data_IF_136261774770
#
_entry.id   IF_136261774770
#
_cell.length_a   1.000
_cell.length_b   1.000
_cell.length_c   1.000
_cell.angle_alpha   90.00
_cell.angle_beta   90.00
_cell.angle_gamma   90.00
#
_symmetry.space_group_name_H-M   'P 1'
#
loop_
_entity.id
_entity.type
_entity.pdbx_description
1 polymer ?
#
# COMPACT_ATOMS: atom_id res chain seq x y z
N UNK A 1 -19.11 -32.09 35.05
CA UNK A 1 -19.49 -31.98 36.30
C UNK A 1 -17.88 -31.34 37.17
N UNK A 2 -17.55 -30.33 37.38
CA UNK A 2 -16.55 -29.71 38.38
C UNK A 2 -15.97 -28.78 37.82
N UNK A 3 -16.83 -27.32 38.21
CA UNK A 3 -16.60 -26.33 39.32
C UNK A 3 -15.14 -26.42 40.22
N UNK A 4 -14.72 -25.21 39.89
CA UNK A 4 -14.09 -24.76 40.77
C UNK A 4 -14.38 -23.14 40.61
N UNK A 5 -14.34 -22.26 42.01
CA UNK A 5 -15.50 -21.27 42.60
C UNK A 5 -14.66 -20.46 42.94
N UNK A 6 -14.73 -19.19 42.55
CA UNK A 6 -14.41 -18.27 43.45
C UNK A 6 -12.53 -17.44 43.72
N UNK A 7 -12.81 -16.31 43.94
CA UNK A 7 -12.72 -15.25 44.68
C UNK A 7 -12.43 -14.10 44.15
N UNK A 8 -12.82 -12.89 43.76
CA UNK A 8 -13.67 -11.25 44.08
C UNK A 8 -12.46 -10.94 44.81
N UNK A 9 -12.53 -9.60 44.57
CA UNK A 9 -12.28 -8.00 45.31
C UNK A 9 -10.66 -7.68 44.28
N UNK A 10 -10.63 -6.31 44.75
CA UNK A 10 -11.48 -4.91 44.90
C UNK A 10 -9.73 -3.80 44.59
N UNK A 11 -10.27 -2.61 44.12
CA UNK A 11 -9.53 -0.91 43.84
C UNK A 11 -10.16 -0.69 42.93
N UNK A 12 -10.72 0.00 42.82
CA UNK A 12 -10.58 1.50 43.19
C UNK A 12 -9.33 2.63 43.14
N UNK A 13 -9.74 3.82 42.39
CA UNK A 13 -8.55 4.90 42.10
C UNK A 13 -7.76 4.82 41.54
N UNK A 14 -7.31 6.03 40.82
CA UNK A 14 -7.59 7.43 40.83
C UNK A 14 -7.52 8.17 39.52
N UNK A 15 -8.05 9.30 39.01
CA UNK A 15 -7.91 9.86 37.80
C UNK A 15 -6.71 11.05 38.00
N UNK A 16 -5.76 11.11 37.79
CA UNK A 16 -4.74 12.27 37.40
C UNK A 16 -4.12 12.30 36.18
N UNK A 17 -4.89 13.38 35.12
CA UNK A 17 -4.75 13.95 33.63
C UNK A 17 -3.58 14.77 33.86
N UNK A 18 -2.45 14.42 33.51
CA UNK A 18 -1.33 15.63 33.41
C UNK A 18 -1.29 15.62 31.58
N UNK A 19 -1.79 17.09 31.18
CA UNK A 19 -1.74 17.50 30.05
C UNK A 19 -0.27 17.80 29.84
N UNK A 20 1.00 16.84 29.38
CA UNK A 20 2.58 17.06 28.62
C UNK A 20 2.08 17.56 27.32
N UNK A 21 1.62 18.83 26.65
CA UNK A 21 1.37 19.34 25.51
C UNK A 21 2.96 19.74 25.18
N UNK A 22 3.38 18.08 24.60
CA UNK A 22 4.68 18.81 23.76
C UNK A 22 4.20 18.64 22.49
N UNK A 23 3.96 19.84 21.62
CA UNK A 23 3.51 20.17 20.40
C UNK A 23 5.16 19.08 19.49
N UNK A 24 4.90 17.71 19.14
CA UNK A 24 6.13 17.35 18.30
C UNK A 24 4.58 16.81 17.37
N UNK A 25 4.45 17.14 16.06
CA UNK A 25 4.04 16.82 14.71
C UNK A 25 4.46 15.52 14.62
N UNK A 26 4.09 14.31 14.53
CA UNK A 26 3.92 12.92 14.63
C UNK A 26 4.40 12.90 12.92
N UNK A 27 6.08 13.04 13.35
CA UNK A 27 7.20 12.41 12.30
C UNK A 27 6.46 10.85 11.76
N UNK A 28 6.14 11.01 10.30
CA UNK A 28 5.48 9.71 10.13
C UNK A 28 7.11 9.23 10.44
N UNK A 29 6.27 8.07 10.35
CA UNK A 29 7.62 7.05 10.16
C UNK A 29 8.41 6.47 8.58
N UNK A 30 9.66 7.61 8.88
CA UNK A 30 10.92 7.36 7.98
C UNK A 30 10.69 6.25 7.31
N UNK A 31 10.21 5.74 6.78
CA UNK A 31 10.60 3.79 6.20
C UNK A 31 11.87 4.23 5.90
N UNK A 32 12.70 2.94 6.63
CA UNK A 32 14.46 3.49 6.28
C UNK A 32 14.35 2.43 4.48
N UNK A 33 13.82 3.23 3.78
CA UNK A 33 14.87 2.58 2.38
C UNK A 33 15.07 3.90 1.96
N UNK A 34 16.13 4.08 2.87
CA UNK A 34 17.60 4.74 2.27
C UNK A 34 18.63 3.96 1.89
N UNK A 35 18.12 2.63 1.49
CA UNK A 35 18.75 1.74 0.81
C UNK A 35 19.77 2.48 -0.48
N UNK A 36 20.36 2.87 -0.94
CA UNK A 36 20.53 3.42 -2.15
C UNK A 36 20.00 3.03 -3.49
N UNK A 37 19.49 3.46 -3.72
CA UNK A 37 18.36 3.45 -5.01
C UNK A 37 18.74 2.64 -6.28
N UNK A 38 19.96 3.75 -6.26
CA UNK A 38 20.80 3.91 -7.00
C UNK A 38 21.59 2.74 -7.48
N UNK A 39 22.17 2.23 -6.87
CA UNK A 39 22.36 1.00 -6.94
C UNK A 39 21.66 -0.56 -6.89
N UNK A 40 20.13 -0.06 -7.18
CA UNK A 40 18.88 -1.64 -7.67
C UNK A 40 18.83 -1.25 -8.78
N UNK A 41 19.01 -2.68 -9.62
CA UNK A 41 18.89 -2.78 -11.21
C UNK A 41 17.60 -3.34 -11.19
N UNK A 42 17.10 -2.98 -12.01
CA UNK A 42 15.55 -3.15 -12.55
C UNK A 42 15.32 -3.95 -13.46
N UNK A 43 16.25 -4.25 -13.96
CA UNK A 43 16.33 -5.33 -15.50
C UNK A 43 15.56 -6.78 -14.82
N UNK A 44 15.05 -7.08 -16.42
CA UNK A 44 13.84 -8.07 -16.59
C UNK A 44 12.86 -7.97 -15.43
N UNK A 45 12.35 -7.03 -14.55
CA UNK A 45 11.23 -7.00 -13.41
C UNK A 45 9.90 -7.35 -14.79
N UNK A 46 8.79 -7.87 -13.71
CA UNK A 46 7.56 -8.48 -14.51
C UNK A 46 6.79 -7.55 -12.79
N UNK A 47 5.56 -6.69 -13.78
CA UNK A 47 4.63 -6.21 -13.05
C UNK A 47 3.61 -6.22 -13.29
N UNK A 48 2.54 -6.66 -12.13
CA UNK A 48 1.08 -6.43 -11.95
C UNK A 48 0.65 -4.92 -12.08
N UNK A 49 -0.46 -4.50 -13.03
CA UNK A 49 -1.04 -3.50 -12.79
C UNK A 49 -2.27 -3.44 -12.91
N UNK A 50 -3.38 -3.07 -11.70
CA UNK A 50 -4.63 -3.22 -12.22
C UNK A 50 -5.11 -2.31 -12.30
N UNK A 51 -6.40 -2.03 -12.99
CA UNK A 51 -6.65 -1.12 -13.67
C UNK A 51 -8.28 -0.84 -13.99
N UNK A 52 -9.45 -0.10 -13.89
CA UNK A 52 -11.13 0.14 -14.08
C UNK A 52 -10.90 0.25 -15.60
N UNK A 53 -10.47 0.83 -16.25
CA UNK A 53 -10.39 1.45 -17.65
C UNK A 53 -11.17 0.17 -18.44
N UNK A 54 -12.15 0.80 -19.29
CA UNK A 54 -12.47 -0.06 -20.26
C UNK A 54 -12.89 0.66 -21.95
N UNK A 55 -13.23 -0.07 -22.67
CA UNK A 55 -13.44 0.25 -24.02
C UNK A 55 -12.00 1.06 -24.30
N UNK A 56 -12.50 2.38 -24.97
CA UNK A 56 -12.03 3.11 -25.66
C UNK A 56 -10.44 3.34 -24.81
N UNK A 57 -10.81 3.92 -23.33
CA UNK A 57 -9.64 4.09 -22.60
C UNK A 57 -8.74 3.24 -21.71
N UNK A 58 -9.13 1.68 -22.05
CA UNK A 58 -8.55 0.39 -22.00
C UNK A 58 -7.41 0.32 -23.69
N UNK A 59 -8.11 0.07 -24.41
CA UNK A 59 -7.11 0.25 -25.80
C UNK A 59 -5.93 1.25 -25.70
N UNK A 60 -6.40 2.90 -25.24
CA UNK A 60 -5.27 4.05 -24.99
C UNK A 60 -4.37 3.30 -24.20
N UNK A 61 -4.75 2.92 -22.53
CA UNK A 61 -4.13 2.10 -21.43
C UNK A 61 -3.06 1.01 -21.84
N UNK A 62 -3.50 0.28 -22.86
CA UNK A 62 -2.86 -1.20 -23.41
C UNK A 62 -2.06 -1.06 -24.05
N UNK A 63 -1.98 0.23 -25.25
CA UNK A 63 -1.25 0.92 -26.03
C UNK A 63 0.27 1.61 -25.24
N UNK A 64 -0.62 2.66 -24.47
CA UNK A 64 0.66 2.74 -23.24
C UNK A 64 1.26 1.60 -23.22
N UNK A 65 1.01 0.83 -22.40
CA UNK A 65 1.97 -0.49 -21.89
C UNK A 65 2.34 -1.34 -22.60
N UNK A 66 1.71 -1.12 -23.92
CA UNK A 66 2.63 -2.51 -24.86
C UNK A 66 4.00 -1.28 -25.15
N UNK A 67 3.77 0.04 -25.30
CA UNK A 67 4.78 1.02 -26.10
C UNK A 67 6.39 0.94 -24.66
N UNK A 68 5.64 0.86 -23.36
CA UNK A 68 6.59 1.14 -22.43
C UNK A 68 7.50 -0.40 -22.33
N UNK A 69 6.70 -2.02 -22.50
CA UNK A 69 7.20 -2.91 -22.53
C UNK A 69 8.55 -3.22 -24.07
N UNK A 70 7.89 -2.18 -25.12
CA UNK A 70 8.76 -2.54 -25.76
C UNK A 70 9.80 -1.25 -26.24
N UNK A 71 9.79 -0.24 -25.31
CA UNK A 71 11.02 0.75 -25.40
C UNK A 71 12.16 1.01 -23.96
N UNK A 72 11.41 0.20 -22.86
CA UNK A 72 12.38 0.17 -21.90
C UNK A 72 13.51 -0.48 -22.21
N UNK A 73 14.71 0.45 -21.46
CA UNK A 73 16.25 0.11 -21.30
C UNK A 73 16.46 -1.12 -20.74
N UNK A 74 15.43 -1.09 -19.95
CA UNK A 74 16.01 -2.68 -18.55
C UNK A 74 14.77 -3.94 -18.70
N UNK A 75 14.05 -3.72 -20.35
CA UNK A 75 13.31 -4.73 -20.45
C UNK A 75 12.10 -5.44 -19.24
N UNK A 76 11.89 -3.97 -18.64
CA UNK A 76 10.76 -4.41 -17.63
C UNK A 76 9.68 -4.60 -18.18
N UNK A 77 9.15 -5.86 -17.92
CA UNK A 77 7.58 -6.05 -18.42
C UNK A 77 6.43 -5.68 -17.43
N UNK A 78 5.04 -4.96 -17.84
CA UNK A 78 3.69 -4.93 -17.36
C UNK A 78 3.33 -5.60 -18.20
N UNK A 79 2.63 -6.45 -17.19
CA UNK A 79 0.96 -7.19 -17.45
C UNK A 79 -0.05 -6.37 -16.85
N UNK A 80 -0.98 -5.47 -17.88
CA UNK A 80 -2.33 -5.01 -17.31
C UNK A 80 -3.33 -5.88 -16.90
N UNK A 81 -4.06 -5.65 -16.12
CA UNK A 81 -5.17 -6.47 -15.09
C UNK A 81 -6.43 -5.50 -15.31
N UNK A 82 -7.41 -5.79 -15.85
CA UNK A 82 -8.62 -5.26 -15.57
C UNK A 82 -9.41 -5.66 -14.85
N UNK A 83 -9.47 -5.41 -13.64
CA UNK A 83 -9.91 -5.17 -11.85
C UNK A 83 -11.20 -4.77 -11.22
N UNK A 84 -12.12 -4.92 -12.48
CA UNK A 84 -13.34 -3.85 -11.95
C UNK A 84 -13.63 -2.69 -11.94
N UNK A 85 -14.22 -2.12 -11.26
CA UNK A 85 -14.30 -0.70 -10.94
C UNK A 85 -13.37 -0.20 -9.75
N UNK A 86 -13.66 1.25 -9.09
CA UNK A 86 -12.84 1.71 -7.66
C UNK A 86 -12.93 0.54 -6.47
N UNK A 87 -14.24 0.07 -6.40
CA UNK A 87 -14.64 -0.61 -5.26
C UNK A 87 -14.10 -2.03 -5.36
N UNK A 88 -14.22 -2.66 -6.60
CA UNK A 88 -13.57 -4.02 -6.80
C UNK A 88 -12.10 -4.08 -6.39
N UNK A 89 -11.56 -3.26 -7.22
CA UNK A 89 -10.32 -2.51 -6.77
C UNK A 89 -9.68 -2.63 -4.96
N UNK A 90 -10.70 -1.78 -4.42
CA UNK A 90 -10.41 -1.76 -3.16
C UNK A 90 -10.67 -2.62 -2.41
N UNK A 91 -12.10 -3.64 -3.01
CA UNK A 91 -12.12 -5.22 -2.07
C UNK A 91 -11.14 -5.99 -2.20
N UNK A 92 -11.04 -6.07 -3.62
CA UNK A 92 -9.53 -6.96 -4.09
C UNK A 92 -8.36 -6.96 -3.18
N UNK A 93 -7.52 -5.10 -2.94
CA UNK A 93 -6.51 -4.99 -2.58
C UNK A 93 -6.67 -5.21 -0.89
N UNK A 94 -7.69 -4.71 -0.61
CA UNK A 94 -7.94 -5.34 1.40
C UNK A 94 -7.89 -6.59 1.71
N UNK A 95 -8.39 -7.10 0.65
CA UNK A 95 -8.58 -9.08 0.58
C UNK A 95 -6.70 -9.46 0.64
N UNK A 96 -6.35 -8.78 -0.46
CA UNK A 96 -4.78 -8.93 -1.10
C UNK A 96 -4.07 -9.03 0.11
N UNK A 97 -4.18 -7.58 0.78
CA UNK A 97 -3.26 -7.16 1.73
C UNK A 97 -3.75 -8.20 2.73
N UNK A 98 -4.49 -9.17 3.28
CA UNK A 98 -4.40 -9.85 4.20
C UNK A 98 -3.94 -11.54 3.82
N UNK A 99 -3.97 -11.92 2.67
CA UNK A 99 -3.36 -12.97 1.81
C UNK A 99 -2.29 -12.97 1.73
N UNK A 100 -1.90 -11.54 1.17
CA UNK A 100 0.09 -11.55 0.33
C UNK A 100 -0.43 -11.63 -0.79
N UNK A 101 -1.44 -11.53 -1.71
CA UNK A 101 -1.48 -11.67 -2.81
C UNK A 101 -2.52 -9.94 -3.65
N UNK A 102 -0.96 -8.83 -3.59
CA UNK A 102 -1.39 -7.76 -4.21
C UNK A 102 -0.97 -7.24 -5.41
N UNK A 103 -1.28 -6.69 -6.02
CA UNK A 103 -0.66 -6.32 -7.52
C UNK A 103 0.54 -4.97 -6.84
N UNK A 104 1.77 -5.20 -7.90
CA UNK A 104 2.67 -3.77 -7.99
C UNK A 104 2.29 -2.60 -7.82
N UNK A 105 1.24 -2.38 -8.81
CA UNK A 105 0.78 -1.58 -9.52
C UNK A 105 -0.64 -1.00 -9.40
N UNK A 106 -1.40 -0.18 -8.38
CA UNK A 106 -3.20 -0.26 -8.86
C UNK A 106 -3.52 0.98 -8.97
N UNK A 107 -4.31 1.20 -9.72
CA UNK A 107 -5.18 2.53 -10.01
C UNK A 107 -6.36 2.91 -8.45
N UNK A 108 -6.01 4.11 -8.03
CA UNK A 108 -7.00 4.23 -6.61
C UNK A 108 -7.04 5.77 -6.48
N UNK A 109 -8.09 6.19 -5.69
CA UNK A 109 -8.45 7.36 -5.28
C UNK A 109 -7.99 8.10 -4.42
N UNK A 110 -7.59 8.97 -3.86
CA UNK A 110 -6.92 9.76 -2.52
C UNK A 110 -7.47 8.68 -1.14
N UNK A 111 -8.34 8.74 -1.37
CA UNK A 111 -8.89 8.35 0.07
C UNK A 111 -8.74 6.20 0.03
N UNK A 112 -8.52 6.05 -1.28
CA UNK A 112 -8.50 4.49 -1.09
C UNK A 112 -6.71 4.48 -0.80
N UNK A 113 -6.21 5.06 -1.40
CA UNK A 113 -4.59 5.15 -1.15
C UNK A 113 -4.42 5.37 0.03
N UNK A 114 -4.72 6.20 0.78
CA UNK A 114 -4.91 6.58 2.46
C UNK A 114 -5.27 5.36 3.19
N UNK A 115 -6.66 4.78 3.28
CA UNK A 115 -6.50 3.27 3.72
C UNK A 115 -5.53 2.19 3.29
N UNK A 116 -5.32 1.82 2.38
CA UNK A 116 -3.99 1.13 1.83
C UNK A 116 -2.75 1.68 2.92
N UNK A 117 -2.16 3.24 3.16
CA UNK A 117 -1.18 2.75 3.67
C UNK A 117 -1.26 2.84 5.41
N UNK A 118 -2.91 3.13 5.89
CA UNK A 118 -2.77 2.87 6.86
C UNK A 118 -3.04 1.16 7.25
N UNK A 119 -2.95 0.60 6.26
CA UNK A 119 -3.19 -1.13 6.47
C UNK A 119 -1.53 -1.33 5.89
N UNK A 120 -0.63 -0.43 6.22
CA UNK A 120 0.38 -0.76 5.89
C UNK A 120 1.18 -0.96 4.30
N UNK A 121 -0.19 -1.16 3.35
CA UNK A 121 -0.09 -1.84 1.95
C UNK A 121 0.80 -1.17 0.81
N UNK A 122 1.28 -0.14 0.91
CA UNK A 122 1.90 0.80 0.07
C UNK A 122 3.19 1.49 0.46
N UNK A 123 3.62 1.16 -0.31
CA UNK A 123 5.69 2.08 -0.34
C UNK A 123 5.60 3.73 -0.44
N UNK A 124 6.51 4.20 0.25
CA UNK A 124 6.55 4.97 0.35
C UNK A 124 7.08 6.08 -0.93
N UNK A 125 6.90 6.97 -1.19
CA UNK A 125 7.28 6.90 -2.76
C UNK A 125 8.20 8.27 -2.79
N UNK A 126 8.01 9.03 -1.42
CA UNK A 126 9.02 10.18 -1.39
C UNK A 126 10.88 10.15 -1.13
N UNK A 127 11.17 8.54 -0.97
CA UNK A 127 12.89 7.73 -1.43
C UNK A 127 12.94 8.48 -2.76
N UNK A 128 11.62 8.04 -3.63
CA UNK A 128 12.50 7.45 -5.24
C UNK A 128 11.81 9.11 -5.60
N UNK A 129 11.36 9.55 -5.22
CA UNK A 129 11.20 11.35 -6.00
C UNK A 129 11.80 12.49 -5.73
N UNK A 130 12.83 11.60 -4.32
CA UNK A 130 13.91 12.86 -4.38
C UNK A 130 15.39 12.46 -3.91
N UNK A 131 15.77 11.48 -4.73
CA UNK A 131 16.61 10.55 -5.19
C UNK A 131 17.45 12.17 -6.47
N UNK A 132 18.64 11.95 -5.96
CA UNK A 132 19.07 13.05 -7.22
C UNK A 132 19.95 12.82 -8.26
#
# INVERSE_FOLDING_TARGET
>A
MRIQRRILRLTCGTMLAVLSACGGAPEAPSSETSSNLDAIDPTGQKIVFWYQHTRQREEGLQELISQFNQSNEYGIHVRGEYAGDYGDIYNKMMVGLQGGEVPDLLVAYQNQARAYTDADGVVDLVPYLTSP
#
